data_IF_684918371693
#
_entry.id   IF_684918371693
#
_cell.length_a   1.000
_cell.length_b   1.000
_cell.length_c   1.000
_cell.angle_alpha   90.00
_cell.angle_beta   90.00
_cell.angle_gamma   90.00
#
_symmetry.space_group_name_H-M   'P 1'
#
loop_
_entity.id
_entity.type
_entity.pdbx_description
1 polymer ?
#
# COMPACT_ATOMS: atom_id res chain seq x y z
N UNK A 1 -1.57 -18.81 -62.95
CA UNK A 1 -1.87 -17.68 -61.92
C UNK A 1 -1.25 -18.96 -60.64
N UNK A 2 -0.23 -18.84 -59.93
CA UNK A 2 0.46 -19.72 -59.20
C UNK A 2 0.27 -19.21 -57.92
N UNK A 3 -0.39 -19.87 -56.50
CA UNK A 3 -0.87 -19.38 -55.84
C UNK A 3 0.46 -19.82 -54.80
N UNK A 4 0.27 -18.27 -54.18
CA UNK A 4 1.96 -18.37 -53.14
C UNK A 4 1.25 -18.98 -51.94
N UNK A 5 1.12 -19.75 -51.18
CA UNK A 5 1.38 -20.54 -50.13
C UNK A 5 2.25 -19.59 -48.68
N UNK A 6 1.29 -19.08 -48.04
CA UNK A 6 2.40 -18.01 -47.17
C UNK A 6 2.27 -19.22 -46.01
N UNK A 7 3.92 -19.88 -45.22
CA UNK A 7 3.91 -20.65 -44.89
C UNK A 7 4.51 -19.45 -43.67
N UNK A 8 3.45 -19.44 -42.21
CA UNK A 8 4.03 -18.71 -41.30
C UNK A 8 5.13 -19.20 -40.34
N UNK A 9 5.92 -18.12 -40.61
CA UNK A 9 7.42 -19.34 -39.95
C UNK A 9 8.33 -18.80 -38.80
N UNK A 10 7.60 -17.59 -38.07
CA UNK A 10 7.28 -16.82 -36.80
C UNK A 10 6.64 -15.78 -36.44
N UNK A 11 5.85 -16.03 -35.52
CA UNK A 11 4.54 -14.56 -34.87
C UNK A 11 5.61 -13.65 -34.04
N UNK A 12 5.98 -13.03 -34.19
CA UNK A 12 5.82 -11.31 -33.61
C UNK A 12 4.82 -10.37 -32.98
N UNK A 13 4.84 -10.03 -31.85
CA UNK A 13 3.57 -9.52 -30.43
C UNK A 13 4.23 -8.34 -30.46
N UNK A 14 3.96 -6.95 -31.48
CA UNK A 14 3.88 -5.14 -31.01
C UNK A 14 3.28 -5.11 -29.52
N UNK A 15 4.26 -4.70 -29.18
CA UNK A 15 3.68 -4.12 -27.71
C UNK A 15 2.71 -2.60 -27.82
N UNK A 16 1.62 -2.30 -27.17
CA UNK A 16 1.07 -1.43 -27.83
C UNK A 16 1.59 0.28 -26.77
N UNK A 17 0.74 1.27 -26.61
CA UNK A 17 1.01 2.07 -26.60
C UNK A 17 2.09 2.37 -25.15
N UNK A 18 3.08 2.52 -24.94
CA UNK A 18 3.99 3.04 -23.62
C UNK A 18 3.63 3.95 -22.86
N UNK A 19 3.60 3.85 -21.78
CA UNK A 19 3.12 5.36 -20.53
C UNK A 19 4.51 4.77 -19.69
N UNK A 20 4.69 6.03 -19.10
CA UNK A 20 5.88 6.23 -18.01
C UNK A 20 4.92 5.85 -16.80
N UNK A 21 5.24 4.59 -16.07
CA UNK A 21 4.36 4.32 -14.71
C UNK A 21 5.15 5.11 -12.96
N UNK A 22 4.21 6.03 -12.60
CA UNK A 22 4.67 6.78 -11.04
C UNK A 22 3.23 6.32 -10.25
N UNK A 23 3.55 5.11 -9.25
CA UNK A 23 2.65 4.96 -7.90
C UNK A 23 1.81 6.13 -8.08
N UNK A 24 0.60 5.82 -7.78
CA UNK A 24 -0.26 7.13 -7.76
C UNK A 24 -0.16 7.36 -6.36
N UNK A 25 -0.05 6.74 -4.63
CA UNK A 25 0.75 7.05 -3.72
C UNK A 25 0.98 7.13 -3.25
N UNK A 26 2.51 7.22 -4.15
CA UNK A 26 3.83 8.19 -3.80
C UNK A 26 3.55 9.56 -3.62
N UNK A 27 3.16 10.52 -4.44
CA UNK A 27 3.02 11.72 -4.47
C UNK A 27 1.73 12.34 -3.10
N UNK A 28 0.31 10.72 -2.97
CA UNK A 28 -0.13 10.98 -1.94
C UNK A 28 0.50 11.12 -0.29
N UNK A 29 1.50 10.02 -0.15
CA UNK A 29 2.39 9.78 0.64
C UNK A 29 2.90 11.06 1.07
N UNK A 30 3.73 11.89 0.19
CA UNK A 30 4.65 13.10 0.63
C UNK A 30 4.13 14.08 1.32
N UNK A 31 2.65 13.83 0.95
CA UNK A 31 1.97 15.35 1.93
C UNK A 31 0.91 14.48 2.77
N UNK A 32 1.18 13.64 2.76
CA UNK A 32 0.07 12.72 4.16
C UNK A 32 0.45 13.37 5.55
N UNK A 33 -0.43 13.32 6.27
CA UNK A 33 0.02 14.14 8.31
C UNK A 33 1.02 13.53 8.53
N UNK A 34 1.08 11.47 7.88
CA UNK A 34 2.08 11.14 8.84
C UNK A 34 2.33 10.86 10.37
N UNK A 35 1.63 12.00 11.11
CA UNK A 35 1.64 11.81 12.34
C UNK A 35 0.31 10.83 13.26
N UNK A 36 0.52 9.79 14.13
CA UNK A 36 0.07 9.25 14.95
C UNK A 36 0.58 9.49 16.23
N UNK A 37 0.41 10.41 17.14
CA UNK A 37 0.87 10.43 18.32
C UNK A 37 -0.54 10.29 19.04
N UNK A 38 -0.16 8.80 19.95
CA UNK A 38 -1.37 8.49 20.54
C UNK A 38 -0.93 9.02 22.07
N UNK A 39 0.67 8.96 22.18
CA UNK A 39 1.15 9.74 23.48
C UNK A 39 1.46 11.29 23.54
N UNK A 40 -0.09 11.88 23.61
CA UNK A 40 0.35 13.18 23.47
C UNK A 40 1.39 14.05 24.68
N UNK A 41 1.30 13.22 26.34
CA UNK A 41 2.13 13.44 26.90
C UNK A 41 2.98 13.12 27.37
N UNK A 42 4.21 13.74 27.01
CA UNK A 42 5.30 13.38 27.96
C UNK A 42 5.85 13.14 29.48
N UNK A 43 5.98 12.16 29.74
CA UNK A 43 6.27 11.85 31.08
C UNK A 43 8.01 12.59 31.53
N UNK A 44 7.65 13.02 32.62
CA UNK A 44 8.90 13.47 33.09
C UNK A 44 9.71 12.31 33.40
N UNK A 45 10.96 12.09 33.11
CA UNK A 45 12.04 10.83 33.64
C UNK A 45 11.79 10.79 35.02
N UNK A 46 11.68 9.23 34.82
CA UNK A 46 11.71 8.50 36.51
C UNK A 46 12.82 9.02 36.81
N UNK A 47 12.49 9.12 38.34
CA UNK A 47 13.20 9.75 39.57
C UNK A 47 14.49 8.89 39.92
N UNK A 48 15.43 9.36 39.94
CA UNK A 48 17.11 8.40 40.37
C UNK A 48 16.63 7.38 41.62
N UNK A 49 15.79 7.60 42.65
CA UNK A 49 15.41 6.68 43.30
C UNK A 49 14.99 5.54 42.88
N UNK A 50 14.37 4.78 41.72
CA UNK A 50 13.82 3.94 41.12
C UNK A 50 14.60 3.74 40.04
N UNK A 51 16.21 3.74 39.90
CA UNK A 51 17.29 3.84 38.83
C UNK A 51 18.09 2.35 39.19
N UNK A 52 17.05 1.03 39.12
CA UNK A 52 17.50 -0.07 39.52
C UNK A 52 18.54 -0.36 38.49
N UNK A 53 19.27 0.03 37.55
CA UNK A 53 20.54 -0.11 36.73
C UNK A 53 21.00 1.31 36.32
N UNK A 54 22.21 1.35 36.85
CA UNK A 54 23.25 2.32 37.02
C UNK A 54 23.82 3.05 35.58
N UNK A 55 23.47 2.84 34.42
CA UNK A 55 23.63 3.03 33.22
C UNK A 55 22.50 4.48 32.90
N UNK A 56 21.62 4.64 33.11
CA UNK A 56 20.74 5.49 32.79
C UNK A 56 21.34 7.16 32.57
N UNK A 57 22.71 7.42 32.62
CA UNK A 57 23.34 8.76 32.75
C UNK A 57 24.02 9.05 31.31
N UNK A 58 24.05 8.04 30.47
CA UNK A 58 25.03 7.75 29.04
C UNK A 58 23.83 8.31 28.10
N UNK A 59 22.47 7.63 27.84
CA UNK A 59 21.59 7.88 26.97
C UNK A 59 21.47 9.09 26.50
N UNK A 60 21.79 10.13 26.80
CA UNK A 60 21.61 11.43 26.45
C UNK A 60 22.55 11.91 25.34
N UNK A 61 23.67 10.70 25.44
CA UNK A 61 25.37 11.36 24.57
C UNK A 61 25.35 10.56 23.74
N UNK A 62 24.28 9.67 23.01
CA UNK A 62 23.86 9.10 21.61
C UNK A 62 23.43 10.25 20.40
N UNK A 63 24.29 11.18 19.84
CA UNK A 63 23.86 11.38 18.92
C UNK A 63 23.55 10.29 17.80
N UNK A 64 22.07 9.73 17.46
CA UNK A 64 21.43 9.36 16.58
C UNK A 64 21.92 9.41 15.49
N UNK A 65 23.44 8.31 15.14
CA UNK A 65 23.33 8.57 13.39
C UNK A 65 22.09 7.76 13.12
N UNK A 66 21.00 8.60 12.31
CA UNK A 66 20.37 7.08 11.61
C UNK A 66 21.11 7.31 9.69
N UNK A 67 21.65 5.95 10.04
CA UNK A 67 21.60 5.28 8.37
C UNK A 67 20.11 5.67 7.72
N UNK A 68 20.33 6.73 7.02
CA UNK A 68 18.88 6.44 5.62
C UNK A 68 19.10 5.06 5.14
N UNK A 69 18.14 4.40 6.35
CA UNK A 69 17.58 3.01 5.43
C UNK A 69 16.84 3.68 3.91
N UNK A 70 16.76 3.70 2.72
CA UNK A 70 15.89 4.10 1.70
C UNK A 70 14.65 3.69 2.05
N UNK A 71 13.28 4.59 2.54
CA UNK A 71 12.24 4.14 2.94
C UNK A 71 11.79 3.27 1.67
N UNK A 72 11.73 2.27 2.64
CA UNK A 72 11.25 0.95 1.07
C UNK A 72 9.66 1.13 0.98
N UNK A 73 9.36 1.88 -0.14
CA UNK A 73 8.18 1.66 -0.94
C UNK A 73 8.19 0.73 -1.47
N UNK A 74 6.77 -0.15 -1.39
CA UNK A 74 6.21 -0.91 -2.09
C UNK A 74 4.67 -0.91 -3.24
N UNK A 75 4.68 -1.10 -4.07
CA UNK A 75 2.90 -1.24 -4.34
C UNK A 75 2.46 -2.36 -4.75
N UNK A 76 1.03 -2.52 -5.38
CA UNK A 76 0.70 -3.53 -5.95
C UNK A 76 -0.41 -3.32 -5.96
N UNK A 77 -0.25 -3.65 -8.01
CA UNK A 77 -1.57 -3.42 -8.43
C UNK A 77 -2.66 -4.39 -8.47
N UNK A 78 -4.16 -4.39 -8.93
CA UNK A 78 -5.46 -5.36 -8.82
C UNK A 78 -6.13 -4.70 -10.23
N UNK A 79 -6.83 -5.47 -11.00
CA UNK A 79 -8.12 -5.30 -11.44
C UNK A 79 -9.41 -4.61 -10.42
N UNK A 80 -9.60 -3.59 -10.61
CA UNK A 80 -10.95 -3.36 -9.59
C UNK A 80 -12.42 -4.19 -9.71
N UNK A 81 -13.21 -3.97 -8.34
CA UNK A 81 -13.60 -5.45 -7.84
C UNK A 81 -15.21 -3.78 -7.95
N UNK A 82 -16.11 -3.83 -9.47
CA UNK A 82 -17.38 -3.28 -8.89
C UNK A 82 -17.97 -4.69 -7.84
N UNK A 83 -18.63 -4.30 -7.01
CA UNK A 83 -19.44 -5.05 -6.26
C UNK A 83 -20.70 -5.12 -7.07
N UNK A 84 -21.55 -5.98 -8.02
CA UNK A 84 -22.70 -5.82 -8.75
C UNK A 84 -23.18 -4.64 -9.41
N UNK A 85 -22.77 -5.15 -11.11
CA UNK A 85 -23.87 -4.43 -12.18
C UNK A 85 -23.21 -2.65 -11.98
N UNK A 86 -22.36 -3.11 -12.83
CA UNK A 86 -21.97 -1.63 -13.33
C UNK A 86 -21.04 -1.58 -14.33
N UNK A 87 -21.36 -0.80 -15.59
CA UNK A 87 -20.94 -1.31 -16.75
C UNK A 87 -19.14 -1.70 -17.05
N UNK A 88 -18.53 -2.45 -18.13
CA UNK A 88 -17.63 -2.19 -18.31
C UNK A 88 -15.83 -1.53 -18.68
N UNK A 89 -16.38 -0.59 -17.66
CA UNK A 89 -15.14 0.25 -16.63
C UNK A 89 -13.96 -0.36 -16.27
N UNK A 90 -12.82 -1.00 -17.24
CA UNK A 90 -11.89 -0.86 -16.65
C UNK A 90 -11.18 -0.33 -15.76
N UNK A 91 -10.99 -0.69 -14.52
CA UNK A 91 -10.03 0.40 -14.12
C UNK A 91 -9.02 -0.72 -12.82
N UNK A 92 -7.95 -0.02 -12.32
CA UNK A 92 -7.23 -0.30 -11.69
C UNK A 92 -7.06 -0.01 -10.36
N UNK A 93 -6.99 -0.82 -9.42
CA UNK A 93 -6.55 -0.31 -7.82
C UNK A 93 -5.24 -0.91 -7.57
N UNK A 94 -5.04 0.36 -6.89
CA UNK A 94 -3.44 0.61 -6.21
C UNK A 94 -3.35 0.05 -4.71
N UNK A 95 -2.61 -0.56 -4.29
CA UNK A 95 -2.14 -0.41 -2.79
C UNK A 95 -0.78 -0.01 -2.31
N UNK A 96 -0.29 0.98 -2.38
CA UNK A 96 0.92 1.44 -1.73
C UNK A 96 1.51 1.37 -0.63
N UNK A 97 2.53 1.05 -0.01
CA UNK A 97 3.03 1.20 1.13
C UNK A 97 4.17 2.12 1.11
N UNK A 98 4.43 3.00 2.29
CA UNK A 98 6.08 3.51 2.14
C UNK A 98 5.59 4.28 3.82
N UNK A 99 6.62 3.41 4.61
CA UNK A 99 6.61 3.69 6.06
C UNK A 99 5.48 3.36 6.86
N UNK A 100 4.87 3.85 7.87
CA UNK A 100 3.98 3.81 8.64
C UNK A 100 2.36 3.94 7.64
N UNK A 101 2.62 4.08 6.61
CA UNK A 101 1.61 4.48 5.46
C UNK A 101 0.95 3.91 4.26
N UNK A 102 -0.39 2.99 4.29
CA UNK A 102 -0.57 2.54 3.31
C UNK A 102 -1.99 3.54 2.45
N UNK A 103 -2.00 3.43 1.18
CA UNK A 103 -2.60 4.31 0.38
C UNK A 103 -3.14 3.49 -0.19
N UNK A 104 -4.77 3.00 0.06
CA UNK A 104 -5.58 2.62 -1.54
C UNK A 104 -5.93 3.88 -2.45
N UNK A 105 -5.53 3.33 -3.82
CA UNK A 105 -6.18 4.01 -4.54
C UNK A 105 -6.91 3.32 -5.87
N UNK A 106 -7.13 4.09 -6.70
CA UNK A 106 -8.35 3.58 -8.05
C UNK A 106 -8.07 4.47 -8.84
N UNK A 107 -7.80 3.96 -10.44
CA UNK A 107 -8.02 4.82 -11.58
C UNK A 107 -7.90 4.06 -12.96
N UNK A 108 -8.06 4.76 -14.24
CA UNK A 108 -8.12 4.19 -15.25
C UNK A 108 -7.10 4.92 -16.41
N UNK A 109 -6.88 3.93 -17.38
CA UNK A 109 -5.97 4.80 -18.33
C UNK A 109 -7.21 6.01 -19.20
N UNK A 110 -8.44 6.02 -18.85
CA UNK A 110 -8.98 7.09 -19.34
C UNK A 110 -9.91 7.88 -18.31
N UNK A 111 -9.81 7.94 -16.90
CA UNK A 111 -9.88 8.52 -16.29
C UNK A 111 -8.79 8.66 -14.92
N UNK A 112 -8.75 10.34 -13.93
CA UNK A 112 -7.99 10.45 -13.41
C UNK A 112 -8.09 9.23 -11.98
N UNK A 113 -6.84 8.82 -11.80
CA UNK A 113 -7.01 8.53 -10.29
C UNK A 113 -6.85 9.06 -9.40
N UNK A 114 -7.42 8.22 -7.76
CA UNK A 114 -8.01 9.25 -6.79
C UNK A 114 -7.81 8.11 -5.47
N UNK A 115 -7.54 8.66 -4.70
CA UNK A 115 -7.45 8.10 -3.14
C UNK A 115 -8.75 7.69 -2.63
N UNK A 116 -9.15 6.28 -2.71
CA UNK A 116 -10.24 5.49 -2.04
C UNK A 116 -9.80 5.66 -0.79
N UNK A 117 -8.58 4.94 -0.07
CA UNK A 117 -8.44 5.14 1.60
C UNK A 117 -6.93 4.99 1.95
N UNK A 118 -6.75 5.91 3.08
CA UNK A 118 -5.71 6.11 3.35
C UNK A 118 -5.73 5.40 4.56
N UNK A 119 -4.60 4.68 4.99
CA UNK A 119 -4.33 3.99 6.72
C UNK A 119 -3.03 4.37 6.89
N UNK A 120 -3.00 4.69 8.42
CA UNK A 120 -1.75 5.19 9.27
C UNK A 120 -1.63 4.53 10.38
N UNK A 121 -0.03 3.45 10.37
CA UNK A 121 -0.03 2.07 11.41
C UNK A 121 1.15 3.42 12.84
N UNK A 122 0.86 2.54 13.89
CA UNK A 122 2.16 3.35 14.71
C UNK A 122 3.13 3.08 14.10
N UNK A 123 3.46 1.60 13.64
CA UNK A 123 5.04 1.38 13.46
C UNK A 123 5.09 0.80 11.94
N UNK A 124 6.27 1.14 11.23
CA UNK A 124 6.41 1.07 9.50
C UNK A 124 5.90 -0.93 9.05
N UNK A 125 5.01 -0.47 8.07
CA UNK A 125 4.23 -1.75 7.49
C UNK A 125 5.19 -2.62 6.85
N UNK A 126 5.22 -3.83 7.49
CA UNK A 126 5.86 -4.88 6.93
C UNK A 126 5.37 -5.28 5.59
N UNK A 127 3.88 -5.14 5.26
CA UNK A 127 3.14 -5.96 4.18
C UNK A 127 2.19 -5.11 4.01
N UNK A 128 1.16 -5.03 3.42
CA UNK A 128 0.07 -4.55 3.09
C UNK A 128 -0.71 -5.71 1.88
N UNK A 129 -1.62 -6.49 2.33
CA UNK A 129 -2.26 -7.06 0.92
C UNK A 129 -3.47 -7.29 1.30
N UNK A 130 -4.71 -7.17 -0.14
CA UNK A 130 -5.86 -7.58 -0.03
C UNK A 130 -6.31 -8.94 0.32
N UNK A 131 -7.29 -9.70 0.83
CA UNK A 131 -7.24 -10.77 1.28
C UNK A 131 -9.49 -10.60 1.30
N UNK A 132 -10.03 -11.84 1.54
CA UNK A 132 -10.85 -12.39 1.52
C UNK A 132 -11.03 -13.55 2.63
N UNK A 133 -11.85 -13.41 3.82
CA UNK A 133 -12.46 -14.06 4.79
C UNK A 133 -13.59 -14.72 4.33
N UNK A 134 -13.76 -16.06 4.56
CA UNK A 134 -15.20 -16.50 4.54
C UNK A 134 -15.83 -16.69 5.72
N UNK A 135 -17.04 -15.96 5.58
CA UNK A 135 -17.95 -16.04 6.71
C UNK A 135 -18.98 -17.33 7.12
N UNK A 136 -19.04 -17.85 7.79
CA UNK A 136 -20.17 -19.19 8.08
C UNK A 136 -21.38 -18.75 7.63
N UNK A 137 -22.04 -18.90 7.21
CA UNK A 137 -23.47 -18.70 6.75
C UNK A 137 -24.84 -19.59 7.22
N UNK A 138 -24.74 -18.82 8.83
CA UNK A 138 -26.07 -20.10 9.32
C UNK A 138 -27.16 -19.97 8.38
N UNK A 139 -27.42 -21.30 8.27
CA UNK A 139 -28.54 -21.69 7.46
C UNK A 139 -29.69 -21.22 8.77
N UNK A 140 -30.64 -20.31 8.36
CA UNK A 140 -31.89 -20.39 8.69
C UNK A 140 -32.69 -21.55 8.56
N UNK A 141 -32.04 -22.90 8.98
CA UNK A 141 -33.23 -24.34 8.72
C UNK A 141 -34.15 -24.16 9.81
N UNK A 142 -35.19 -23.23 9.19
CA UNK A 142 -36.56 -22.40 10.48
C UNK A 142 -38.14 -22.21 9.42
N UNK A 143 -37.86 -23.01 8.11
CA UNK A 143 -39.37 -23.14 7.87
C UNK A 143 -40.00 -24.45 7.77
N UNK A 144 -40.68 -24.53 9.38
CA UNK A 144 -41.78 -25.40 9.46
C UNK A 144 -43.21 -26.11 8.51
#
# INVERSE_FOLDING_TARGET
>A
MSEVVYEETATMIAAGDLQSFVPFGREHCRNHPNAFNLQLRELQPASELWSSDGAAGLVGSLQEVSLQERERECWQLRKGCMGVKEEDVEFEEELYTAGNVVIWSQGSRTQASNVYKAFTVDSPVQQALWCNFAVPQNKKDGTV
#
